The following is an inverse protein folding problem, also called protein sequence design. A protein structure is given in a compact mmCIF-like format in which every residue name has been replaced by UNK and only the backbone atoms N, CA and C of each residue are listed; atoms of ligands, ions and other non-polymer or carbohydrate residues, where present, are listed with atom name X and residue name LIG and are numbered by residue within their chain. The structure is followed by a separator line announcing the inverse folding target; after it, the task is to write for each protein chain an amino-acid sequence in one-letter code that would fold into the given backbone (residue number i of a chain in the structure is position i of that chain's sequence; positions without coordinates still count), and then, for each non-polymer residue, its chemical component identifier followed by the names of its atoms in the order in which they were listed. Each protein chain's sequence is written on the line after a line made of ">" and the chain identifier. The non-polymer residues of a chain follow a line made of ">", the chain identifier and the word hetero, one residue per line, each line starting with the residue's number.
data_IF_125309493991
#
_entry.id   IF_125309493991
#
_cell.length_a   1.000
_cell.length_b   1.000
_cell.length_c   1.000
_cell.angle_alpha   90.00
_cell.angle_beta   90.00
_cell.angle_gamma   90.00
#
_symmetry.space_group_name_H-M   'P 1'
#
loop_
_entity.id
_entity.type
_entity.pdbx_description
1 polymer ?
#
# COMPACT_ATOMS: atom_id res chain seq x y z
N UNK A 1 -10.94 1.33 -1.57
CA UNK A 1 -10.57 0.12 -2.06
C UNK A 1 -10.25 -0.58 -0.62
N UNK A 2 -10.53 -2.04 -0.63
CA UNK A 2 -10.57 -2.41 0.62
C UNK A 2 -9.29 -3.18 0.23
N UNK A 3 -8.31 -3.28 1.39
CA UNK A 3 -7.23 -4.08 1.47
C UNK A 3 -7.28 -5.24 3.19
N UNK A 4 -6.34 -6.34 2.97
CA UNK A 4 -5.45 -6.79 3.86
C UNK A 4 -4.25 -6.78 4.04
N UNK A 5 -3.52 -6.23 4.91
CA UNK A 5 -1.96 -5.95 5.12
C UNK A 5 -1.39 -7.22 5.00
N UNK A 6 -0.61 -7.71 4.77
CA UNK A 6 -0.49 -9.23 4.93
C UNK A 6 1.67 -8.63 4.86
N UNK A 7 2.07 -8.34 4.45
CA UNK A 7 3.49 -7.21 4.80
C UNK A 7 3.45 -5.99 4.86
N UNK A 8 5.04 -5.72 5.25
CA UNK A 8 5.16 -4.11 4.72
C UNK A 8 6.82 -4.14 4.99
N UNK A 9 7.40 -3.52 4.97
CA UNK A 9 8.89 -2.71 4.53
C UNK A 9 9.13 -1.30 4.35
N UNK A 10 10.05 -0.94 5.00
CA UNK A 10 10.62 0.82 4.34
C UNK A 10 11.78 0.82 3.86
N UNK A 11 11.79 1.80 2.94
CA UNK A 11 12.56 2.07 2.24
C UNK A 11 13.48 3.78 2.53
N UNK A 12 14.84 3.79 2.84
CA UNK A 12 15.21 5.44 3.14
C UNK A 12 16.62 5.14 2.61
N UNK A 13 16.63 6.82 2.32
CA UNK A 13 17.99 6.79 1.78
C UNK A 13 18.35 7.78 0.56
N UNK A 14 19.21 8.12 -0.43
CA UNK A 14 19.66 8.92 -1.18
C UNK A 14 19.54 8.12 -2.52
N UNK A 15 18.89 9.14 -3.03
CA UNK A 15 18.81 8.53 -4.92
C UNK A 15 20.51 8.73 -5.64
N UNK A 16 20.48 8.59 -6.71
CA UNK A 16 21.81 8.88 -7.26
C UNK A 16 21.82 10.01 -7.22
N UNK A 17 21.00 10.67 -7.74
CA UNK A 17 20.75 12.60 -7.51
C UNK A 17 20.55 13.42 -6.74
N UNK A 18 21.03 12.50 -5.71
CA UNK A 18 21.20 13.56 -4.08
C UNK A 18 19.77 13.60 -3.60
N UNK A 19 18.50 13.32 -3.87
CA UNK A 19 17.47 13.26 -3.45
C UNK A 19 16.90 12.35 -2.28
N UNK A 20 16.85 12.62 -0.90
CA UNK A 20 16.27 12.14 0.00
C UNK A 20 15.25 11.36 -0.77
N UNK A 21 14.79 9.82 0.14
CA UNK A 21 13.71 9.68 -0.06
C UNK A 21 13.22 8.36 0.92
N UNK A 22 11.82 8.54 1.56
CA UNK A 22 11.78 7.74 2.61
C UNK A 22 10.04 6.80 2.38
N UNK A 23 9.84 5.97 1.93
CA UNK A 23 8.77 5.36 1.70
C UNK A 23 8.42 4.03 2.39
N UNK A 24 7.17 3.75 2.55
CA UNK A 24 5.99 2.48 3.61
C UNK A 24 5.88 1.67 1.85
N UNK A 25 6.17 0.38 1.75
CA UNK A 25 5.93 0.11 0.78
C UNK A 25 4.55 -0.98 1.64
N UNK A 26 3.40 -1.35 1.47
CA UNK A 26 2.33 -1.78 2.11
C UNK A 26 2.49 -3.53 0.87
N UNK A 27 2.47 -4.53 1.29
CA UNK A 27 2.01 -6.16 1.04
C UNK A 27 0.66 -6.41 1.02
N UNK A 28 -0.27 -6.36 0.04
CA UNK A 28 -1.87 -6.10 0.19
C UNK A 28 -2.72 -7.38 -0.75
N UNK A 29 -3.30 -7.80 0.44
CA UNK A 29 -4.06 -8.58 -0.77
C UNK A 29 -5.66 -7.70 -0.84
N UNK A 30 -6.33 -8.05 -1.80
CA UNK A 30 -7.55 -7.58 -1.93
C UNK A 30 -8.47 -8.69 -3.00
N UNK A 31 -9.46 -8.28 -3.21
CA UNK A 31 -10.50 -8.90 -3.69
C UNK A 31 -10.55 -9.39 -5.35
N UNK A 32 -10.24 -9.75 -5.83
CA UNK A 32 -9.95 -9.90 -7.30
C UNK A 32 -11.81 -10.38 -8.03
N UNK A 33 -12.08 -9.62 -8.55
CA UNK A 33 -13.35 -9.89 -9.51
C UNK A 33 -13.24 -11.17 -10.62
N UNK A 34 -14.47 -12.21 -9.69
CA UNK A 34 -13.95 -13.78 -10.11
C UNK A 34 -14.79 -13.41 -11.30
N UNK A 35 -14.27 -14.36 -12.48
CA UNK A 35 -14.58 -14.84 -14.21
C UNK A 35 -14.57 -15.71 -14.19
N UNK A 36 -14.41 -16.28 -15.78
CA UNK A 36 -13.75 -17.51 -16.40
C UNK A 36 -12.25 -17.58 -15.99
N UNK A 37 -11.50 -16.63 -16.14
CA UNK A 37 -10.01 -16.25 -15.94
C UNK A 37 -9.26 -16.16 -14.79
N UNK A 38 -10.09 -15.56 -13.75
CA UNK A 38 -9.55 -14.53 -12.83
C UNK A 38 -10.61 -15.59 -11.42
N UNK A 39 -9.66 -16.10 -10.30
CA UNK A 39 -10.59 -16.31 -8.87
C UNK A 39 -9.45 -16.10 -7.94
N UNK A 40 -9.94 -16.18 -6.47
CA UNK A 40 -9.44 -15.35 -5.45
C UNK A 40 -8.80 -14.32 -5.24
N UNK A 41 -7.56 -14.12 -4.48
CA UNK A 41 -7.61 -12.82 -4.16
C UNK A 41 -6.26 -12.17 -5.16
N UNK A 42 -6.11 -10.98 -5.17
CA UNK A 42 -5.03 -10.37 -5.76
C UNK A 42 -3.86 -9.89 -4.99
N UNK A 43 -2.73 -9.99 -5.24
CA UNK A 43 -1.66 -9.76 -4.27
C UNK A 43 -0.82 -8.67 -4.72
N UNK A 44 -0.85 -7.47 -4.16
CA UNK A 44 0.16 -5.98 -4.85
C UNK A 44 1.06 -5.99 -3.74
N UNK A 45 1.91 -4.71 -4.06
CA UNK A 45 2.61 -3.95 -3.68
C UNK A 45 2.27 -2.14 -3.65
N UNK A 46 2.29 -1.51 -2.65
CA UNK A 46 1.68 -0.37 -2.61
C UNK A 46 2.44 0.43 -1.85
N UNK A 47 3.26 1.40 -2.69
CA UNK A 47 4.34 2.60 -2.27
C UNK A 47 4.01 3.78 -1.50
N UNK A 48 3.89 4.31 -0.74
CA UNK A 48 3.32 5.50 0.31
C UNK A 48 4.57 5.99 0.82
N UNK A 49 4.80 7.44 0.33
CA UNK A 49 5.22 8.12 1.50
C UNK A 49 5.31 8.25 2.61
N UNK A 50 6.23 7.77 3.43
CA UNK A 50 6.13 7.23 4.92
C UNK A 50 5.79 9.06 5.60
N UNK A 51 5.68 9.92 5.14
CA UNK A 51 4.91 11.18 5.75
C UNK A 51 3.54 10.64 5.94
N UNK A 52 2.84 9.82 4.69
CA UNK A 52 1.34 9.56 4.90
C UNK A 52 0.86 8.35 5.57
N UNK A 53 1.97 7.32 5.68
CA UNK A 53 1.71 6.30 6.30
C UNK A 53 3.09 5.83 6.82
N UNK A 54 3.18 6.21 8.12
CA UNK A 54 4.92 5.67 8.49
C UNK A 54 4.86 4.27 8.96
N UNK A 55 5.65 3.95 8.74
CA UNK A 55 6.19 1.87 8.69
C UNK A 55 5.47 1.50 10.11
N UNK A 56 5.62 2.39 11.09
CA UNK A 56 5.21 2.08 11.99
C UNK A 56 3.98 1.62 12.91
N UNK A 57 2.84 2.63 11.97
CA UNK A 57 1.75 2.46 12.09
C UNK A 57 1.11 1.55 11.26
N UNK A 58 1.65 1.36 10.05
CA UNK A 58 1.16 -0.16 9.30
C UNK A 58 1.27 -1.09 10.25
N UNK A 59 -0.47 -1.95 10.26
CA UNK A 59 -0.68 -3.13 10.84
C UNK A 59 -0.46 -4.36 10.03
N UNK A 60 0.24 -5.47 10.38
CA UNK A 60 0.34 -6.56 9.43
C UNK A 60 -1.22 -7.37 9.85
N UNK A 61 -1.66 -7.52 9.13
CA UNK A 61 -3.27 -7.94 9.36
C UNK A 61 -4.01 -7.78 9.67
N UNK A 62 -4.14 -6.01 9.79
CA UNK A 62 -5.29 -5.32 9.52
C UNK A 62 -6.02 -5.24 8.08
N UNK A 63 -6.74 -4.82 8.08
CA UNK A 63 -7.48 -4.39 7.15
C UNK A 63 -8.09 -2.71 6.81
N UNK A 64 -7.47 -2.28 6.03
CA UNK A 64 -7.69 -0.57 5.36
C UNK A 64 -8.42 -0.40 4.41
N UNK A 65 -9.10 0.72 4.54
CA UNK A 65 -9.41 1.31 3.40
C UNK A 65 -8.67 2.42 2.59
N UNK A 66 -8.48 2.26 1.03
CA UNK A 66 -7.25 3.26 1.00
C UNK A 66 -8.76 4.20 -0.09
N UNK A 67 -7.99 6.00 -0.16
CA UNK A 67 -8.77 6.63 -1.02
C UNK A 67 -7.74 6.97 -2.23
N UNK A 68 -7.77 6.65 -3.59
CA UNK A 68 -6.93 7.33 -4.28
C UNK A 68 -7.86 8.64 -5.28
N UNK A 69 -6.87 9.46 -5.92
CA UNK A 69 -7.54 10.62 -6.75
C UNK A 69 -8.08 9.78 -8.35
N UNK A 70 -8.26 10.83 -9.18
CA UNK A 70 -8.23 10.08 -10.20
C UNK A 70 -7.18 9.63 -11.47
N UNK A 71 -6.16 10.33 -10.55
CA UNK A 71 -4.65 10.46 -11.17
C UNK A 71 -4.47 8.86 -10.60
N UNK A 72 -4.81 8.22 -10.20
CA UNK A 72 -4.13 7.04 -9.03
C UNK A 72 -3.33 7.70 -7.49
N UNK A 73 -3.47 8.97 -7.52
CA UNK A 73 -2.38 9.01 -6.21
C UNK A 73 -3.46 8.55 -4.59
N UNK A 74 -2.62 8.15 -3.87
CA UNK A 74 -3.08 7.63 -2.70
C UNK A 74 -4.04 9.21 -1.51
N UNK A 75 -4.81 9.17 -1.41
CA UNK A 75 -5.24 10.40 -0.60
C UNK A 75 -5.41 10.60 0.56
N UNK A 76 -5.62 9.30 1.12
CA UNK A 76 -5.58 8.56 2.39
C UNK A 76 -5.65 7.42 2.87
N UNK A 77 -5.58 7.14 3.99
CA UNK A 77 -6.34 5.18 3.91
C UNK A 77 -6.26 5.54 5.54
N UNK A 78 -7.33 4.62 5.63
CA UNK A 78 -8.11 4.58 7.00
C UNK A 78 -7.90 2.99 7.71
N UNK A 79 -7.65 2.79 8.83
CA UNK A 79 -7.74 1.10 9.19
C UNK A 79 -9.01 0.99 10.09
N UNK A 80 -9.77 -0.31 9.45
CA UNK A 80 -11.49 -0.07 9.49
C UNK A 80 -11.38 -1.18 10.49
#
# INVERSE_FOLDING_TARGET
>A
MRILVVGKSRRAGKSKAGKDYDFTTIMAEFDMRANDDNAGVSVDRINVSSSVMPYALVEVGATYDLDFDRNGYLLGIEKL
#
